data_IF_675681782714
#
_entry.id   IF_675681782714
#
_cell.length_a   1.000
_cell.length_b   1.000
_cell.length_c   1.000
_cell.angle_alpha   90.00
_cell.angle_beta   90.00
_cell.angle_gamma   90.00
#
_symmetry.space_group_name_H-M   'P 1'
#
loop_
_entity.id
_entity.type
_entity.pdbx_description
1 polymer ?
#
# COMPACT_ATOMS: atom_id res chain seq x y z
N UNK A 1 17.32 -9.54 21.97
CA UNK A 1 15.96 -9.77 21.69
C UNK A 1 15.86 -10.79 22.80
N UNK A 2 14.18 -10.49 23.58
CA UNK A 2 13.64 -11.50 24.51
C UNK A 2 12.83 -12.41 24.02
N UNK A 3 12.33 -13.35 24.65
CA UNK A 3 11.75 -14.72 24.09
C UNK A 3 10.14 -14.04 24.34
N UNK A 4 10.29 -12.74 25.34
CA UNK A 4 8.68 -11.96 25.08
C UNK A 4 8.28 -11.43 23.69
N UNK A 5 9.47 -10.90 23.27
CA UNK A 5 9.30 -10.03 21.72
C UNK A 5 9.30 -10.92 20.87
N UNK A 6 9.82 -11.98 20.83
CA UNK A 6 9.57 -13.23 19.92
C UNK A 6 7.92 -13.52 19.51
N UNK A 7 7.68 -14.12 21.26
CA UNK A 7 6.10 -14.48 21.63
C UNK A 7 5.22 -13.51 20.66
N UNK A 8 5.49 -12.48 20.83
CA UNK A 8 4.51 -11.04 20.80
C UNK A 8 4.37 -11.12 19.47
N UNK A 9 5.50 -10.86 18.33
CA UNK A 9 5.53 -10.70 17.08
C UNK A 9 4.84 -12.10 16.53
N UNK A 10 5.06 -13.36 16.92
CA UNK A 10 4.59 -14.86 16.43
C UNK A 10 2.93 -14.35 16.66
N UNK A 11 2.06 -14.01 17.63
CA UNK A 11 1.08 -13.92 18.08
C UNK A 11 0.16 -12.79 16.98
N UNK A 12 1.09 -11.89 16.84
CA UNK A 12 0.73 -10.53 15.80
C UNK A 12 0.72 -11.53 14.73
N UNK A 13 1.37 -11.82 13.98
CA UNK A 13 1.01 -12.44 12.95
C UNK A 13 0.09 -13.15 12.50
N UNK A 14 -0.17 -14.29 13.75
CA UNK A 14 -1.38 -15.28 13.78
C UNK A 14 -2.37 -14.57 13.28
N UNK A 15 -2.35 -13.66 14.13
CA UNK A 15 -3.82 -12.64 14.28
C UNK A 15 -4.07 -12.44 12.58
N UNK A 16 -3.30 -11.86 12.20
CA UNK A 16 -3.51 -11.12 11.41
C UNK A 16 -3.28 -11.70 9.95
N UNK A 17 -2.89 -12.53 9.75
CA UNK A 17 -3.01 -14.15 8.48
C UNK A 17 -4.17 -14.30 8.66
N UNK A 18 -4.66 -14.42 10.02
CA UNK A 18 -6.31 -15.53 10.09
C UNK A 18 -7.27 -14.43 9.67
N UNK A 19 -7.12 -13.30 10.29
CA UNK A 19 -8.44 -12.26 9.86
C UNK A 19 -7.86 -11.53 8.12
N UNK A 20 -6.81 -11.31 7.79
CA UNK A 20 -6.88 -11.55 6.22
C UNK A 20 -7.13 -12.74 5.15
N UNK A 21 -7.67 -13.68 5.96
CA UNK A 21 -8.01 -15.07 5.42
C UNK A 21 -9.42 -14.72 4.90
N UNK A 22 -10.04 -13.80 6.45
CA UNK A 22 -11.23 -13.84 6.76
C UNK A 22 -12.00 -13.13 6.08
N UNK A 23 -10.88 -11.77 5.56
CA UNK A 23 -11.46 -10.51 4.66
C UNK A 23 -11.55 -11.09 3.38
N UNK A 24 -10.74 -12.58 2.66
CA UNK A 24 -11.34 -12.95 1.12
C UNK A 24 -12.69 -13.10 0.85
N UNK A 25 -13.17 -13.95 2.46
CA UNK A 25 -14.65 -14.34 2.63
C UNK A 25 -15.87 -13.57 2.29
N UNK A 26 -15.44 -12.61 2.77
CA UNK A 26 -16.71 -11.23 3.38
C UNK A 26 -15.96 -10.28 4.58
N UNK A 27 -16.50 -8.88 3.89
CA UNK A 27 -16.14 -7.87 4.73
C UNK A 27 -16.06 -7.49 6.02
N UNK A 28 -15.14 -6.64 6.29
CA UNK A 28 -15.04 -6.39 7.60
C UNK A 28 -16.38 -6.35 8.57
N UNK A 29 -16.95 -6.00 8.51
CA UNK A 29 -18.23 -5.27 9.22
C UNK A 29 -18.99 -6.88 9.27
N UNK A 30 -18.97 -7.94 9.00
CA UNK A 30 -19.21 -9.70 8.90
C UNK A 30 -18.17 -9.73 9.87
N UNK A 31 -17.15 -9.41 10.13
CA UNK A 31 -16.03 -10.48 10.89
C UNK A 31 -15.96 -10.02 12.40
N UNK A 32 -16.02 -10.64 12.95
CA UNK A 32 -16.07 -10.94 14.58
C UNK A 32 -14.97 -11.35 15.16
N UNK A 33 -13.92 -10.77 16.29
CA UNK A 33 -13.43 -11.17 17.24
C UNK A 33 -13.19 -12.46 17.41
N UNK A 34 -14.47 -13.38 17.56
CA UNK A 34 -14.37 -14.57 18.14
C UNK A 34 -14.20 -15.31 16.73
N UNK A 35 -14.31 -15.15 15.35
CA UNK A 35 -13.56 -15.88 14.47
C UNK A 35 -12.45 -15.65 14.13
N UNK A 36 -11.59 -14.57 14.17
CA UNK A 36 -10.47 -14.04 14.48
C UNK A 36 -9.90 -15.18 15.11
N UNK A 37 -10.16 -15.37 16.77
CA UNK A 37 -9.86 -16.20 17.48
C UNK A 37 -9.39 -17.79 17.32
N UNK A 38 -10.63 -17.85 16.39
CA UNK A 38 -11.34 -19.44 16.33
C UNK A 38 -10.00 -19.83 14.89
N UNK A 39 -9.98 -19.46 14.36
CA UNK A 39 -8.95 -19.38 12.81
C UNK A 39 -7.82 -18.91 13.76
N UNK A 40 -7.24 -17.99 14.96
CA UNK A 40 -5.74 -17.87 14.91
C UNK A 40 -5.56 -19.08 15.66
N UNK A 41 -6.23 -19.57 16.54
CA UNK A 41 -6.47 -20.37 18.02
C UNK A 41 -5.92 -20.08 18.99
N UNK A 42 -6.42 -18.79 18.91
CA UNK A 42 -5.88 -17.97 20.87
C UNK A 42 -7.32 -17.84 21.42
N UNK A 43 -6.90 -17.28 22.76
CA UNK A 43 -8.16 -16.57 23.36
C UNK A 43 -8.41 -15.31 23.11
N UNK A 44 -9.85 -14.73 23.58
CA UNK A 44 -10.50 -13.06 23.54
C UNK A 44 -9.30 -12.46 24.00
N UNK A 45 -9.11 -12.95 25.17
CA UNK A 45 -8.13 -12.10 26.25
C UNK A 45 -6.81 -11.87 25.72
N UNK A 46 -6.39 -12.63 24.55
CA UNK A 46 -5.01 -12.41 23.92
C UNK A 46 -5.07 -11.27 22.58
N UNK A 47 -6.32 -11.81 22.26
CA UNK A 47 -6.85 -10.94 21.22
C UNK A 47 -6.62 -9.32 21.37
N UNK A 48 -7.43 -9.01 22.45
CA UNK A 48 -8.03 -7.72 23.34
C UNK A 48 -6.39 -7.16 23.63
N UNK A 49 -5.39 -8.01 23.75
CA UNK A 49 -3.81 -7.57 24.43
C UNK A 49 -3.32 -6.82 23.32
N UNK A 50 -3.56 -6.69 22.00
CA UNK A 50 -3.08 -6.34 20.85
C UNK A 50 -3.92 -5.48 20.07
N UNK A 51 -5.68 -5.79 20.17
CA UNK A 51 -6.60 -4.85 19.08
C UNK A 51 -7.61 -4.55 20.42
N UNK A 52 -8.16 -3.69 19.79
CA UNK A 52 -9.24 -3.37 20.54
C UNK A 52 -10.52 -4.07 19.93
N UNK A 53 -10.78 -4.25 18.61
CA UNK A 53 -11.31 -5.01 17.70
C UNK A 53 -10.68 -5.20 16.44
N UNK A 54 -12.10 -5.80 15.72
CA UNK A 54 -11.37 -5.82 13.72
C UNK A 54 -11.15 -4.76 13.46
N UNK A 55 -11.72 -3.55 13.72
CA UNK A 55 -11.03 -2.47 12.99
C UNK A 55 -9.63 -1.86 13.55
N UNK A 56 -9.55 -1.86 14.42
CA UNK A 56 -8.11 -1.29 15.25
C UNK A 56 -7.26 -2.34 14.17
N UNK A 57 -7.42 -3.87 14.19
CA UNK A 57 -7.11 -4.41 13.42
C UNK A 57 -6.58 -4.23 12.15
N UNK A 58 -7.46 -3.86 11.47
CA UNK A 58 -7.20 -3.25 10.20
C UNK A 58 -6.72 -2.08 9.84
N UNK A 59 -6.95 -1.15 10.86
CA UNK A 59 -6.33 0.13 10.77
C UNK A 59 -4.57 -0.29 10.76
N UNK A 60 -4.35 -1.19 12.07
CA UNK A 60 -2.90 -1.84 11.89
C UNK A 60 -2.32 -2.38 10.98
N UNK A 61 -2.88 -3.33 9.85
CA UNK A 61 -2.17 -3.48 8.98
C UNK A 61 -2.44 -2.43 7.76
N UNK A 62 -3.27 -1.30 7.61
CA UNK A 62 -3.32 -0.55 6.71
C UNK A 62 -1.92 0.13 7.09
N UNK A 63 -2.13 0.55 8.20
CA UNK A 63 -0.76 1.39 8.67
C UNK A 63 0.71 0.59 8.55
N UNK A 64 1.04 -0.38 8.53
CA UNK A 64 2.29 -0.85 8.43
C UNK A 64 2.15 -0.79 6.28
N UNK A 65 1.77 -0.97 6.40
CA UNK A 65 1.51 -0.99 4.41
C UNK A 65 1.86 0.32 4.42
N UNK A 66 1.37 1.88 4.41
CA UNK A 66 1.60 3.38 4.76
C UNK A 66 2.78 3.09 5.15
N UNK A 67 3.57 2.21 6.37
CA UNK A 67 4.70 3.01 6.75
C UNK A 67 5.65 1.90 5.63
N UNK A 68 5.68 1.38 5.21
CA UNK A 68 6.45 0.33 4.15
C UNK A 68 6.63 1.22 3.10
N UNK A 69 5.65 1.72 2.56
CA UNK A 69 5.45 2.91 1.01
C UNK A 69 6.33 3.94 1.66
N UNK A 70 6.05 4.92 2.37
CA UNK A 70 6.75 5.89 3.22
C UNK A 70 8.22 5.83 3.39
N UNK A 71 8.90 4.35 3.69
CA UNK A 71 10.14 4.41 3.94
C UNK A 71 10.41 4.46 2.32
N UNK A 72 10.07 3.45 1.53
CA UNK A 72 10.51 3.31 0.17
C UNK A 72 10.28 4.98 -0.48
N UNK A 73 9.38 5.62 -0.74
CA UNK A 73 9.19 6.83 -0.77
C UNK A 73 10.81 7.97 -0.62
N UNK A 74 11.02 7.78 0.80
CA UNK A 74 12.06 8.61 1.47
C UNK A 74 13.18 7.94 0.81
N UNK A 75 13.63 6.76 0.16
CA UNK A 75 14.34 6.33 -0.26
C UNK A 75 14.98 6.60 -1.54
N UNK A 76 14.16 7.13 -2.40
CA UNK A 76 14.18 7.59 -3.50
C UNK A 76 14.48 9.59 -3.84
N UNK A 77 16.10 9.24 -4.09
CA UNK A 77 16.50 10.63 -3.61
C UNK A 77 16.41 11.81 -4.80
N UNK A 78 15.27 11.14 -6.18
CA UNK A 78 15.10 12.01 -6.63
C UNK A 78 13.55 11.43 -7.06
N UNK A 79 12.88 12.10 -7.84
CA UNK A 79 11.45 11.32 -7.29
C UNK A 79 11.10 10.57 -9.41
N UNK A 80 11.79 9.64 -9.52
CA UNK A 80 11.86 8.65 -10.22
C UNK A 80 10.73 7.94 -10.20
N UNK A 81 9.58 7.80 -11.22
CA UNK A 81 8.50 6.57 -11.38
C UNK A 81 8.96 5.66 -11.62
N UNK A 82 9.61 5.53 -11.98
CA UNK A 82 10.51 3.71 -12.01
C UNK A 82 10.68 3.57 -10.92
N UNK A 83 11.54 3.87 -9.98
CA UNK A 83 11.84 3.80 -8.93
C UNK A 83 10.83 3.87 -8.15
N UNK A 84 9.18 4.36 -8.01
CA UNK A 84 8.56 4.58 -7.18
C UNK A 84 8.29 2.95 -7.47
N UNK A 85 7.14 2.77 -9.07
CA UNK A 85 6.88 1.25 -9.29
C UNK A 85 7.30 0.38 -8.49
N UNK A 86 8.95 0.07 -9.03
CA UNK A 86 9.96 -0.73 -8.05
C UNK A 86 9.34 -0.93 -6.74
N UNK A 87 9.95 0.31 -6.27
CA UNK A 87 8.96 0.30 -4.52
C UNK A 87 7.77 -0.36 -4.09
N UNK A 88 6.97 -0.34 -4.91
CA UNK A 88 5.68 -0.63 -4.76
C UNK A 88 5.61 -1.91 -4.78
N UNK A 89 6.46 -2.74 -6.13
CA UNK A 89 6.16 -4.47 -6.01
C UNK A 89 7.40 -4.77 -5.15
N UNK A 90 8.27 -4.20 -4.46
CA UNK A 90 9.28 -4.67 -3.43
C UNK A 90 8.16 -4.64 -2.12
N UNK A 91 7.35 -3.87 -1.99
CA UNK A 91 6.15 -3.55 -0.58
C UNK A 91 5.58 -5.12 -0.94
N UNK A 92 4.68 -5.29 -2.13
CA UNK A 92 3.60 -6.29 -2.80
C UNK A 92 4.69 -7.89 -2.08
N UNK A 93 6.11 -7.91 -2.78
CA UNK A 93 6.53 -8.71 -2.51
C UNK A 93 7.28 -9.35 -0.74
N UNK A 94 6.94 -7.89 -0.27
CA UNK A 94 6.87 -8.14 1.80
C UNK A 94 5.70 -8.47 2.46
N UNK A 95 4.91 -8.00 1.62
CA UNK A 95 3.49 -7.46 2.35
C UNK A 95 2.55 -8.37 1.33
N UNK A 96 2.62 -9.11 0.70
CA UNK A 96 2.12 -9.82 -0.74
C UNK A 96 0.61 -10.04 0.04
N UNK A 97 0.52 -10.82 0.89
CA UNK A 97 -0.67 -11.56 1.64
C UNK A 97 -1.67 -9.95 1.86
N UNK A 98 -1.40 -9.20 2.47
CA UNK A 98 -2.16 -7.89 3.02
C UNK A 98 -2.49 -7.21 1.57
N UNK A 99 -1.46 -6.93 1.18
CA UNK A 99 -1.41 -5.85 -0.45
C UNK A 99 -2.47 -6.74 -0.93
N UNK A 100 -2.61 -7.95 -1.31
CA UNK A 100 -3.91 -8.86 -2.18
C UNK A 100 -4.89 -8.70 -1.38
N UNK A 101 -5.35 -8.71 -0.20
CA UNK A 101 -6.36 -8.70 -0.15
C UNK A 101 -6.84 -7.11 0.08
N UNK A 102 -6.00 -6.23 1.29
CA UNK A 102 -6.38 -4.89 1.04
C UNK A 102 -6.12 -4.28 -0.30
N UNK A 103 -5.37 -3.89 -0.94
CA UNK A 103 -5.67 -3.34 -2.14
C UNK A 103 -6.18 -3.98 -3.52
N UNK A 104 -5.51 -5.02 -3.80
CA UNK A 104 -5.48 -5.68 -5.01
C UNK A 104 -7.40 -6.65 -4.94
N UNK A 105 -7.54 -6.75 -3.80
CA UNK A 105 -9.03 -7.49 -3.66
C UNK A 105 -10.28 -6.10 -3.01
N UNK A 106 -9.54 -5.60 -2.98
CA UNK A 106 -10.58 -4.31 -2.81
C UNK A 106 -10.82 -3.69 -1.57
N UNK A 107 -10.42 -4.95 -0.43
CA UNK A 107 -10.93 -4.56 1.28
C UNK A 107 -11.04 -3.37 2.14
N UNK A 108 -9.76 -3.01 1.45
CA UNK A 108 -9.71 -1.69 1.92
C UNK A 108 -9.50 -0.46 1.02
N UNK A 109 -10.57 0.42 0.72
CA UNK A 109 -10.67 1.41 -0.69
C UNK A 109 -9.85 2.48 -0.38
N UNK A 110 -9.35 2.59 0.89
CA UNK A 110 -8.78 4.11 1.78
C UNK A 110 -6.94 3.81 1.57
N UNK A 111 -6.55 2.31 1.18
CA UNK A 111 -5.13 2.76 1.49
C UNK A 111 -4.59 2.89 0.52
N UNK A 112 -4.86 2.99 -0.85
CA UNK A 112 -4.26 3.27 -2.39
C UNK A 112 -4.40 4.87 -2.05
N UNK A 113 -5.61 5.34 -1.54
CA UNK A 113 -5.78 6.96 -1.90
C UNK A 113 -4.80 7.63 -0.74
N UNK A 114 -4.70 7.09 0.35
CA UNK A 114 -3.46 7.47 1.10
C UNK A 114 -2.35 7.29 0.92
N UNK A 115 -1.97 6.49 0.06
CA UNK A 115 -0.67 6.24 -0.68
C UNK A 115 -0.23 7.38 -1.58
N UNK A 116 -1.11 7.25 -2.55
CA UNK A 116 -1.24 8.48 -3.25
C UNK A 116 -0.76 10.22 -2.67
N UNK A 117 -1.74 10.24 -1.20
CA UNK A 117 -1.56 11.58 -0.67
C UNK A 117 -0.06 11.35 -0.17
N UNK A 118 0.31 10.31 0.12
CA UNK A 118 1.68 10.41 0.52
C UNK A 118 3.09 10.48 -0.67
N UNK A 119 2.54 10.34 -1.57
CA UNK A 119 3.94 10.42 -2.39
C UNK A 119 3.69 11.82 -3.04
N UNK A 120 2.22 12.80 -2.88
CA UNK A 120 1.69 14.06 -3.61
C UNK A 120 3.06 15.17 -3.42
N UNK A 121 3.08 15.57 -2.02
CA UNK A 121 4.53 16.65 -1.82
C UNK A 121 5.58 16.50 -2.51
N UNK A 122 6.14 15.19 -2.20
CA UNK A 122 7.26 14.99 -2.74
C UNK A 122 7.66 15.06 -4.18
N UNK A 123 6.51 14.67 -4.50
CA UNK A 123 6.60 14.55 -6.59
C UNK A 123 6.35 16.22 -6.95
N UNK A 124 5.38 16.27 -6.75
CA UNK A 124 5.00 18.13 -7.21
C UNK A 124 6.18 18.59 -6.43
N UNK A 125 6.80 18.95 -5.39
CA UNK A 125 8.09 19.50 -5.21
C UNK A 125 9.17 19.06 -6.25
N UNK A 126 9.66 18.02 -6.34
CA UNK A 126 10.36 17.53 -7.81
C UNK A 126 9.81 17.65 -9.19
N UNK A 127 8.65 17.87 -9.28
CA UNK A 127 8.49 18.35 -10.86
C UNK A 127 8.45 19.92 -11.06
N UNK A 128 8.01 20.88 -9.55
CA UNK A 128 8.48 22.27 -10.11
C UNK A 128 9.89 22.93 -10.14
N UNK A 129 10.75 21.70 -9.81
CA UNK A 129 12.22 22.37 -9.88
C UNK A 129 12.53 21.64 -11.62
N UNK A 130 11.88 20.99 -12.38
CA UNK A 130 11.94 20.37 -13.45
C UNK A 130 11.22 21.02 -14.93
N UNK A 131 10.08 21.29 -14.64
CA UNK A 131 8.65 21.77 -14.76
C UNK A 131 8.42 23.28 -15.37
N UNK A 132 8.56 23.65 -16.95
CA UNK A 132 7.55 25.08 -16.57
C UNK A 132 6.19 24.83 -16.80
N UNK A 133 5.65 24.75 -15.05
CA UNK A 133 4.12 24.49 -15.51
C UNK A 133 4.18 25.99 -13.94
N UNK A 134 2.78 25.87 -13.66
CA UNK A 134 2.09 26.66 -13.16
C UNK A 134 1.50 25.18 -11.88
N UNK A 135 1.41 26.30 -10.43
CA UNK A 135 0.84 25.10 -9.43
C UNK A 135 -0.21 24.52 -9.53
N UNK A 136 -1.27 24.96 -10.25
CA UNK A 136 -2.53 24.05 -10.57
C UNK A 136 -2.33 23.28 -11.71
N UNK A 137 -1.32 23.59 -12.70
CA UNK A 137 -1.38 22.40 -13.11
C UNK A 137 -0.30 20.86 -13.31
N UNK A 138 0.16 21.35 -12.15
CA UNK A 138 1.33 20.21 -11.25
C UNK A 138 0.04 19.55 -10.59
N UNK A 139 -0.74 19.93 -9.71
CA UNK A 139 -1.87 19.24 -9.03
C UNK A 139 -2.66 18.34 -9.81
N UNK A 140 -2.95 18.97 -11.10
CA UNK A 140 -3.77 18.25 -11.90
C UNK A 140 -2.91 17.35 -12.52
N UNK A 141 -1.60 17.51 -13.11
CA UNK A 141 -1.26 16.40 -13.73
C UNK A 141 -0.39 15.29 -12.27
N UNK A 142 -0.29 15.91 -11.27
CA UNK A 142 -0.38 14.68 -10.69
C UNK A 142 -1.51 13.82 -9.88
N UNK A 143 -2.65 14.43 -9.72
CA UNK A 143 -4.06 13.78 -9.85
C UNK A 143 -4.32 12.78 -10.81
N UNK A 144 -4.08 13.33 -12.14
CA UNK A 144 -4.13 12.46 -13.42
C UNK A 144 -3.12 11.07 -13.68
N UNK A 145 -2.16 11.47 -13.46
CA UNK A 145 -0.99 10.44 -13.13
C UNK A 145 -1.21 9.48 -12.32
N UNK A 146 -1.51 10.04 -10.85
CA UNK A 146 -0.62 8.63 -9.67
C UNK A 146 -2.14 8.21 -9.79
N UNK A 147 -3.23 8.70 -10.20
CA UNK A 147 -4.77 7.78 -10.00
C UNK A 147 -4.83 6.64 -11.42
N UNK A 148 -4.02 7.35 -12.31
CA UNK A 148 -4.12 6.48 -13.44
C UNK A 148 -3.15 5.38 -13.80
N UNK A 149 -2.08 5.56 -13.03
CA UNK A 149 -0.70 4.71 -13.20
C UNK A 149 -0.89 3.71 -12.25
N UNK A 150 -1.12 4.44 -10.89
CA UNK A 150 -1.49 2.93 -9.36
C UNK A 150 -2.61 2.26 -10.00
N UNK A 151 -3.58 2.31 -10.67
CA UNK A 151 -4.55 2.08 -11.30
C UNK A 151 -3.91 0.48 -12.43
N UNK A 152 -2.83 1.10 -13.27
CA UNK A 152 -2.48 -0.01 -14.10
C UNK A 152 -1.40 -1.05 -12.84
N UNK A 153 -0.52 -0.66 -12.30
CA UNK A 153 0.04 -0.91 -11.37
C UNK A 153 -1.12 -2.47 -10.67
N UNK A 154 -2.16 -1.80 -10.40
CA UNK A 154 -2.96 -3.16 -9.45
C UNK A 154 -3.46 -3.86 -10.12
N UNK A 155 -4.44 -3.68 -11.73
CA UNK A 155 -4.75 -3.76 -12.20
C UNK A 155 -3.70 -4.98 -13.26
N UNK A 156 -2.82 -4.39 -13.52
CA UNK A 156 -1.88 -5.12 -14.35
C UNK A 156 -0.61 -6.58 -13.19
N UNK A 157 -0.85 -6.52 -12.02
CA UNK A 157 0.38 -7.22 -11.24
C UNK A 157 0.02 -8.54 -11.34
N UNK A 158 -0.68 -9.12 -11.76
CA UNK A 158 -1.10 -10.14 -11.60
C UNK A 158 -1.48 -10.60 -13.42
N UNK A 159 -1.12 -9.68 -14.04
CA UNK A 159 -1.53 -10.05 -15.59
C UNK A 159 -0.63 -9.44 -16.44
N UNK A 160 0.56 -8.83 -16.38
CA UNK A 160 1.39 -8.75 -17.26
C UNK A 160 2.86 -9.06 -16.27
N UNK A 161 4.03 -9.02 -16.95
CA UNK A 161 5.17 -9.28 -16.47
C UNK A 161 5.77 -7.61 -15.80
N UNK A 162 6.39 -8.14 -14.75
CA UNK A 162 6.88 -6.59 -13.75
C UNK A 162 7.67 -5.75 -14.91
N UNK A 163 8.58 -5.91 -15.51
CA UNK A 163 9.22 -4.82 -16.52
C UNK A 163 8.67 -4.24 -17.68
N UNK A 164 7.08 -4.87 -17.71
CA UNK A 164 6.24 -4.03 -18.98
C UNK A 164 5.73 -3.22 -18.23
N UNK A 165 5.12 -3.62 -16.98
CA UNK A 165 4.21 -2.75 -16.19
C UNK A 165 5.20 -1.04 -16.15
N UNK A 166 6.36 -1.42 -15.53
CA UNK A 166 7.35 -0.66 -15.02
C UNK A 166 7.76 0.31 -16.50
N UNK A 167 8.18 -0.33 -18.01
CA UNK A 167 8.61 0.32 -18.41
C UNK A 167 7.00 0.81 -19.20
N UNK A 168 5.54 0.49 -19.47
CA UNK A 168 4.61 1.03 -19.76
C UNK A 168 4.48 2.60 -18.86
N UNK A 169 4.30 2.38 -17.43
CA UNK A 169 4.60 3.38 -16.81
C UNK A 169 5.87 4.93 -16.85
N UNK A 170 6.90 4.40 -16.86
CA UNK A 170 7.68 5.24 -17.30
C UNK A 170 7.63 5.76 -18.40
N UNK A 171 7.49 5.36 -19.65
CA UNK A 171 7.38 5.76 -20.49
C UNK A 171 6.12 6.72 -20.85
N UNK A 172 4.65 6.00 -20.31
CA UNK A 172 3.82 7.59 -20.26
C UNK A 172 3.86 9.03 -19.53
N UNK A 173 4.64 8.13 -18.14
CA UNK A 173 5.02 9.69 -17.14
C UNK A 173 5.79 10.48 -17.98
N UNK A 174 6.67 10.07 -18.62
CA UNK A 174 7.96 10.93 -19.49
C UNK A 174 7.14 11.58 -20.79
N UNK A 175 6.90 11.07 -21.51
CA UNK A 175 5.72 11.46 -22.17
C UNK A 175 4.73 12.80 -22.02
N UNK A 176 4.23 12.32 -20.54
CA UNK A 176 3.23 13.48 -20.31
C UNK A 176 4.29 14.74 -19.75
N UNK A 177 5.36 14.31 -19.07
CA UNK A 177 6.09 15.85 -18.46
C UNK A 177 6.60 16.83 -19.14
N UNK A 178 6.90 15.47 -20.66
CA UNK A 178 7.74 16.51 -22.07
C UNK A 178 6.75 17.81 -21.76
N UNK A 179 5.39 17.52 -22.04
CA UNK A 179 4.49 18.29 -22.61
C UNK A 179 4.53 19.61 -21.75
N UNK A 180 5.19 20.05 -20.66
CA UNK A 180 5.31 20.93 -20.00
C UNK A 180 7.27 21.46 -19.27
N UNK A 181 8.03 20.63 -20.39
CA UNK A 181 9.59 20.80 -20.20
C UNK A 181 10.24 22.67 -21.19
#
# INVERSE_FOLDING_TARGET
MSKTDARVRYTRRVIKESFLSLLREKPINKITVKEVCEAAQINRATFYSHYSDCFALMESIEQELLDAFAQSLGRIGVFDVSSLVEAIYEMVDRHGEACRVLIFGGASPTVLSRMIALAREPGIAAWKQQLNATDAELEMLFTHLSNGLMHVVVEGYDKYPRDEVVSFVDRIVRSSLALFR
#
